data_IF_505644244426
#
_entry.id   IF_505644244426
#
_cell.length_a   1.000
_cell.length_b   1.000
_cell.length_c   1.000
_cell.angle_alpha   90.00
_cell.angle_beta   90.00
_cell.angle_gamma   90.00
#
_symmetry.space_group_name_H-M   'P 1'
#
loop_
_entity.id
_entity.type
_entity.pdbx_description
1 polymer ?
#
# COMPACT_ATOMS: atom_id res chain seq x y z
N UNK A 1 11.42 -13.52 12.03
CA UNK A 1 11.09 -12.11 11.82
C UNK A 1 10.33 -11.34 11.04
N UNK A 2 9.20 -11.11 10.64
CA UNK A 2 8.95 -10.05 9.05
C UNK A 2 9.70 -8.91 9.29
N UNK A 3 9.87 -8.69 8.07
CA UNK A 3 10.87 -7.48 7.89
C UNK A 3 10.02 -6.83 7.69
N UNK A 4 9.78 -5.31 7.90
CA UNK A 4 8.77 -4.32 7.47
C UNK A 4 9.74 -3.22 6.84
N UNK A 5 8.68 -2.84 5.28
CA UNK A 5 9.43 -1.70 4.47
C UNK A 5 8.04 -0.24 4.26
N UNK A 6 8.32 0.84 5.13
CA UNK A 6 7.64 2.02 4.73
C UNK A 6 8.12 2.29 3.69
N UNK A 7 7.45 2.84 3.01
CA UNK A 7 7.93 3.47 2.27
C UNK A 7 6.97 4.87 1.79
N UNK A 8 7.63 6.46 1.83
CA UNK A 8 7.35 7.59 1.95
C UNK A 8 7.76 8.14 0.65
N UNK A 9 6.73 9.16 0.64
CA UNK A 9 7.06 10.62 -0.67
C UNK A 9 5.50 10.91 -0.91
N UNK A 10 5.87 11.97 -1.66
CA UNK A 10 4.89 12.64 -2.30
C UNK A 10 3.55 11.88 -3.43
N UNK A 11 2.49 12.61 -3.21
CA UNK A 11 1.30 11.47 -4.45
C UNK A 11 2.26 11.73 -5.71
N UNK A 12 2.26 10.48 -6.56
CA UNK A 12 2.86 9.98 -7.63
C UNK A 12 4.75 10.06 -7.38
N UNK A 13 4.74 9.77 -6.83
CA UNK A 13 6.38 9.52 -6.23
C UNK A 13 7.39 8.46 -6.30
N UNK A 14 6.16 7.29 -7.34
CA UNK A 14 6.68 6.21 -7.41
C UNK A 14 6.46 4.84 -6.04
N UNK A 15 5.64 5.17 -5.24
CA UNK A 15 5.62 4.42 -4.17
C UNK A 15 4.60 2.90 -4.55
N UNK A 16 3.21 3.49 -5.73
CA UNK A 16 2.81 1.90 -5.56
C UNK A 16 3.46 0.96 -6.60
N UNK A 17 4.40 1.90 -7.47
CA UNK A 17 5.08 0.77 -8.43
C UNK A 17 6.45 0.48 -7.37
N UNK A 18 7.01 0.83 -6.91
CA UNK A 18 8.00 0.35 -6.44
C UNK A 18 7.42 -0.94 -5.34
N UNK A 19 5.91 -0.75 -4.43
CA UNK A 19 5.66 -1.72 -3.71
C UNK A 19 5.16 -2.84 -4.88
N UNK A 20 4.62 -3.04 -6.10
CA UNK A 20 3.85 -3.66 -6.83
C UNK A 20 5.44 -4.40 -7.75
N UNK A 21 6.67 -3.69 -8.23
CA UNK A 21 7.64 -4.47 -8.39
C UNK A 21 8.41 -5.54 -7.19
N UNK A 22 8.64 -4.65 -5.71
CA UNK A 22 8.86 -5.70 -5.19
C UNK A 22 8.17 -7.33 -5.08
N UNK A 23 6.76 -6.70 -5.09
CA UNK A 23 5.54 -8.07 -5.39
C UNK A 23 6.21 -9.19 -6.53
N UNK A 24 6.20 -8.36 -7.11
CA UNK A 24 7.05 -9.02 -9.07
C UNK A 24 8.32 -9.73 -8.53
N UNK A 25 9.30 -9.08 -7.95
CA UNK A 25 10.62 -9.79 -7.23
C UNK A 25 10.44 -10.94 -6.37
N UNK A 26 9.79 -10.64 -5.42
CA UNK A 26 10.15 -11.62 -4.36
C UNK A 26 9.19 -12.95 -4.72
N UNK A 27 8.32 -13.22 -5.88
CA UNK A 27 7.60 -13.65 -6.55
C UNK A 27 8.76 -14.69 -7.73
N UNK A 28 9.35 -13.63 -8.29
CA UNK A 28 10.63 -14.57 -9.03
C UNK A 28 11.95 -15.15 -7.99
N UNK A 29 11.97 -14.31 -6.82
CA UNK A 29 13.11 -14.97 -5.94
C UNK A 29 12.87 -16.09 -5.27
N UNK A 30 11.63 -16.38 -4.68
CA UNK A 30 10.81 -17.47 -4.34
C UNK A 30 10.61 -18.39 -5.19
N UNK A 31 10.97 -18.35 -6.60
CA UNK A 31 10.52 -19.42 -7.76
C UNK A 31 8.60 -19.63 -7.75
N UNK A 32 8.10 -18.85 -7.39
CA UNK A 32 6.23 -18.63 -7.67
C UNK A 32 5.82 -18.52 -9.18
N UNK A 33 6.95 -17.43 -9.72
CA UNK A 33 6.97 -17.40 -11.17
C UNK A 33 8.32 -17.39 -11.71
N UNK A 34 8.38 -17.67 -12.69
CA UNK A 34 9.64 -18.14 -13.67
C UNK A 34 10.33 -16.59 -13.55
N UNK A 35 9.55 -15.62 -14.63
CA UNK A 35 10.36 -14.33 -15.23
C UNK A 35 8.53 -13.23 -14.45
N UNK A 36 9.03 -11.94 -14.46
CA UNK A 36 7.88 -11.03 -14.14
C UNK A 36 8.82 -9.99 -15.14
N UNK A 37 7.55 -9.13 -15.95
CA UNK A 37 7.71 -8.08 -16.17
C UNK A 37 7.32 -6.62 -16.08
N UNK A 38 7.66 -5.58 -15.88
CA UNK A 38 6.37 -4.61 -15.29
C UNK A 38 6.26 -3.20 -16.66
N UNK A 39 5.27 -3.04 -16.67
CA UNK A 39 5.31 -1.90 -17.49
C UNK A 39 5.24 -0.68 -17.69
N UNK A 40 5.07 0.36 -17.92
CA UNK A 40 5.26 2.01 -17.83
C UNK A 40 3.59 2.15 -16.65
N UNK A 41 2.57 1.43 -16.25
CA UNK A 41 1.76 1.79 -16.12
C UNK A 41 1.96 1.23 -14.32
N UNK A 42 2.86 0.64 -14.21
CA UNK A 42 3.33 -0.19 -12.77
C UNK A 42 2.78 -1.72 -13.04
N UNK A 43 2.01 -2.09 -14.11
CA UNK A 43 1.04 -3.57 -14.33
C UNK A 43 2.64 -4.80 -14.21
N UNK A 44 2.17 -5.54 -13.35
CA UNK A 44 2.96 -6.75 -13.56
C UNK A 44 2.49 -7.56 -14.21
N UNK A 45 2.97 -8.88 -15.30
CA UNK A 45 3.02 -9.40 -15.86
C UNK A 45 4.01 -10.84 -15.74
N UNK A 46 3.24 -11.71 -15.51
CA UNK A 46 3.80 -13.48 -15.09
C UNK A 46 3.92 -13.87 -16.00
N UNK A 47 4.76 -14.85 -15.98
CA UNK A 47 4.99 -16.21 -17.10
C UNK A 47 3.13 -16.84 -16.70
N UNK A 48 2.58 -17.63 -17.83
CA UNK A 48 1.44 -18.38 -17.14
C UNK A 48 1.37 -19.75 -18.39
N UNK A 49 1.09 -20.54 -18.36
CA UNK A 49 0.88 -21.99 -19.23
C UNK A 49 -1.01 -21.85 -19.44
N UNK A 50 -1.39 -21.60 -20.52
CA UNK A 50 -2.50 -21.55 -21.21
C UNK A 50 -2.71 -22.83 -22.08
N UNK A 51 -3.70 -23.55 -22.20
CA UNK A 51 -4.17 -24.52 -22.76
C UNK A 51 -4.94 -23.97 -24.18
N UNK A 52 -4.33 -23.85 -25.55
CA UNK A 52 -5.00 -23.27 -26.47
C UNK A 52 -6.47 -24.48 -26.68
N UNK A 53 -7.23 -24.24 -28.27
CA UNK A 53 -8.28 -24.62 -28.37
C UNK A 53 -8.09 -26.39 -28.91
N UNK A 54 -6.54 -26.63 -29.27
CA UNK A 54 -6.09 -27.70 -29.51
C UNK A 54 -5.98 -28.92 -28.43
N UNK A 55 -6.16 -27.96 -27.43
CA UNK A 55 -4.96 -28.71 -25.99
C UNK A 55 -3.57 -28.67 -25.93
N UNK A 56 -3.22 -27.72 -26.96
CA UNK A 56 -1.93 -27.45 -25.95
C UNK A 56 -1.38 -26.72 -25.61
N UNK A 57 -0.38 -26.95 -24.49
CA UNK A 57 0.11 -25.88 -23.91
C UNK A 57 1.04 -24.74 -24.36
N UNK A 58 0.68 -23.62 -23.99
CA UNK A 58 2.17 -22.24 -24.52
C UNK A 58 1.79 -21.18 -23.30
N UNK A 59 2.80 -21.29 -23.45
CA UNK A 59 3.31 -19.92 -22.78
C UNK A 59 3.06 -18.47 -22.99
N UNK A 60 2.08 -18.22 -22.00
CA UNK A 60 1.75 -16.47 -22.04
C UNK A 60 2.23 -15.61 -21.21
N UNK A 61 1.49 -14.82 -21.24
CA UNK A 61 1.74 -13.74 -20.47
C UNK A 61 0.66 -13.30 -19.61
N UNK A 62 0.33 -13.28 -18.27
CA UNK A 62 -1.03 -12.69 -17.99
C UNK A 62 -0.33 -11.71 -16.72
N UNK A 63 -1.29 -11.13 -16.26
CA UNK A 63 -1.86 -9.49 -16.10
C UNK A 63 -1.57 -9.86 -14.40
N UNK A 64 -0.67 -9.71 -13.48
CA UNK A 64 -1.46 -9.90 -12.18
C UNK A 64 -1.27 -8.23 -11.10
N UNK A 65 -2.52 -9.07 -10.82
CA UNK A 65 -2.86 -7.75 -10.02
C UNK A 65 -2.69 -8.07 -8.85
N UNK A 66 -2.06 -7.21 -7.75
CA UNK A 66 -1.53 -8.12 -6.22
C UNK A 66 -1.96 -7.34 -5.51
N UNK A 67 -3.09 -6.36 -5.79
CA UNK A 67 -4.19 -5.97 -4.81
C UNK A 67 -5.58 -6.25 -5.20
N UNK A 68 -5.58 -7.29 -5.91
CA UNK A 68 -7.17 -8.03 -6.21
C UNK A 68 -7.52 -8.87 -4.85
N UNK A 69 -8.79 -8.57 -4.69
CA UNK A 69 -9.54 -8.69 -2.83
C UNK A 69 -10.79 -9.86 -3.15
N UNK A 70 -11.08 -10.60 -4.53
CA UNK A 70 -11.92 -11.73 -4.63
C UNK A 70 -11.51 -12.86 -3.71
N UNK A 71 -12.51 -13.93 -3.58
CA UNK A 71 -12.01 -15.43 -2.65
C UNK A 71 -11.68 -15.85 -3.56
N UNK A 72 -11.47 -15.90 -4.47
CA UNK A 72 -10.59 -16.74 -5.35
C UNK A 72 -9.09 -15.99 -5.34
N UNK A 73 -8.65 -14.76 -5.64
CA UNK A 73 -7.21 -14.60 -5.90
C UNK A 73 -6.55 -14.47 -4.28
N UNK A 74 -7.35 -14.52 -3.18
CA UNK A 74 -7.08 -14.24 -1.95
C UNK A 74 -6.81 -15.22 -0.90
N UNK A 75 -7.42 -16.75 -1.74
CA UNK A 75 -6.88 -17.50 -1.24
C UNK A 75 -5.84 -18.38 -1.86
N UNK A 76 -5.48 -18.01 -3.89
CA UNK A 76 -4.54 -18.48 -3.89
C UNK A 76 -3.19 -17.80 -3.63
N UNK A 77 -3.29 -15.90 -3.29
CA UNK A 77 -2.25 -14.97 -2.37
C UNK A 77 -1.91 -15.36 -1.26
N UNK A 78 -2.49 -16.07 -0.29
CA UNK A 78 -2.27 -16.90 0.71
C UNK A 78 -1.57 -17.76 0.59
N UNK A 79 -1.22 -18.82 -0.31
CA UNK A 79 -0.91 -19.76 -0.24
C UNK A 79 0.52 -19.25 -1.22
N UNK A 80 0.33 -18.85 -2.36
CA UNK A 80 1.68 -18.33 -3.10
C UNK A 80 2.16 -16.97 -2.71
N UNK A 81 1.77 -16.26 -2.29
CA UNK A 81 2.21 -14.60 -2.34
C UNK A 81 2.63 -14.20 -0.71
N UNK A 82 1.59 -14.32 -0.39
CA UNK A 82 1.54 -13.55 1.28
C UNK A 82 2.53 -14.43 2.14
N UNK A 83 2.83 -15.78 1.78
CA UNK A 83 4.09 -15.82 2.96
C UNK A 83 4.94 -15.45 2.75
N UNK A 84 5.72 -14.58 1.47
CA UNK A 84 6.82 -13.83 1.27
C UNK A 84 6.74 -12.48 1.36
N UNK A 85 5.56 -12.11 0.31
CA UNK A 85 5.58 -10.38 0.61
C UNK A 85 3.72 -10.43 0.65
N UNK A 86 3.23 -9.25 1.64
CA UNK A 86 2.08 -8.71 1.40
C UNK A 86 2.08 -7.23 1.59
N UNK A 87 1.47 -6.60 1.38
CA UNK A 87 0.71 -5.43 1.31
C UNK A 87 0.05 -5.16 2.37
N UNK A 88 0.61 -3.61 3.25
CA UNK A 88 -0.94 -3.11 4.47
C UNK A 88 -0.64 -2.02 4.21
N UNK A 89 -1.72 -1.44 4.45
CA UNK A 89 -1.95 -0.22 5.08
C UNK A 89 -2.68 0.12 6.12
N UNK A 90 -2.40 1.58 6.66
CA UNK A 90 -2.91 1.83 7.97
C UNK A 90 -4.50 2.30 8.06
N UNK A 91 -5.08 2.20 7.07
CA UNK A 91 -6.69 2.67 6.72
C UNK A 91 -7.43 1.83 6.33
N UNK A 92 -6.44 0.87 6.15
CA UNK A 92 -7.77 -0.53 5.73
C UNK A 92 -8.67 -0.61 7.07
N UNK A 93 -8.42 -1.05 8.18
CA UNK A 93 -9.50 -1.42 9.54
C UNK A 93 -10.64 -0.40 9.06
N UNK A 94 -10.35 1.14 9.02
CA UNK A 94 -11.26 2.45 8.72
C UNK A 94 -12.13 1.75 7.53
N UNK A 95 -11.36 1.95 6.42
CA UNK A 95 -12.18 1.46 5.39
C UNK A 95 -12.77 -0.02 5.65
N UNK A 96 -12.97 -0.60 6.12
CA UNK A 96 -13.59 -1.75 6.70
C UNK A 96 -14.81 -1.58 7.55
N UNK A 97 -14.26 -0.68 8.69
CA UNK A 97 -15.07 -0.52 9.65
C UNK A 97 -16.63 0.38 8.44
N UNK A 98 -15.85 1.28 7.58
CA UNK A 98 -17.29 2.01 6.84
C UNK A 98 -18.10 0.98 6.26
N UNK A 99 -17.20 0.54 5.34
CA UNK A 99 -18.17 -0.66 4.74
C UNK A 99 -19.12 -1.32 5.58
N UNK A 100 -18.28 -2.21 6.80
CA UNK A 100 -19.44 -3.28 7.53
C UNK A 100 -20.54 -2.24 8.42
N UNK A 101 -19.93 -1.36 8.57
CA UNK A 101 -21.27 -0.64 9.74
C UNK A 101 -21.80 0.30 9.57
N UNK A 102 -21.52 1.30 8.17
CA UNK A 102 -21.60 2.42 7.62
C UNK A 102 -22.67 2.56 6.40
N UNK A 103 -22.89 0.91 5.76
CA UNK A 103 -23.04 0.81 4.88
C UNK A 103 -22.41 1.70 3.27
N UNK A 104 -20.98 2.18 3.03
CA UNK A 104 -20.51 2.49 2.28
C UNK A 104 -20.01 1.66 1.19
N UNK A 105 -20.03 1.52 0.04
CA UNK A 105 -19.04 0.60 -0.67
C UNK A 105 -18.23 0.53 -0.80
N UNK A 106 -17.70 -1.43 -1.55
CA UNK A 106 -15.95 -0.82 -1.99
C UNK A 106 -15.50 -0.31 -2.23
N UNK A 107 -16.60 0.12 -3.52
CA UNK A 107 -15.59 1.56 -4.71
C UNK A 107 -15.18 2.84 -4.19
N UNK A 108 -16.50 3.29 -3.24
CA UNK A 108 -15.96 4.31 -2.35
C UNK A 108 -15.37 4.14 -1.31
N UNK A 109 -14.51 3.16 -0.87
CA UNK A 109 -14.02 2.82 0.02
C UNK A 109 -12.35 3.41 -1.10
N UNK A 110 -12.43 2.21 -2.03
CA UNK A 110 -11.07 1.44 -2.82
C UNK A 110 -10.56 2.22 -4.24
N UNK A 111 -12.26 2.86 -4.74
CA UNK A 111 -12.46 3.06 -6.44
C UNK A 111 -11.82 4.53 -6.78
N UNK A 112 -12.15 5.15 -7.93
CA UNK A 112 -11.53 6.31 -8.49
C UNK A 112 -11.65 7.68 -7.49
N UNK A 113 -11.13 8.57 -7.34
CA UNK A 113 -11.17 9.95 -7.33
C UNK A 113 -12.82 10.29 -7.12
N UNK A 114 -13.23 9.95 -8.36
CA UNK A 114 -14.77 10.57 -7.98
C UNK A 114 -15.68 9.63 -7.63
N UNK A 115 -15.46 8.53 -7.56
CA UNK A 115 -16.47 7.18 -6.72
C UNK A 115 -15.83 7.74 -4.89
N UNK A 116 -14.59 7.63 -4.86
CA UNK A 116 -14.22 8.41 -3.27
C UNK A 116 -15.08 10.01 -2.90
N UNK A 117 -15.35 10.53 -3.78
CA UNK A 117 -16.40 11.83 -3.71
C UNK A 117 -17.96 11.55 -3.61
N UNK A 118 -18.35 10.36 -4.02
CA UNK A 118 -19.90 10.63 -4.03
C UNK A 118 -20.28 10.44 -2.68
N UNK A 119 -21.48 11.18 -2.14
CA UNK A 119 -22.26 11.17 -0.96
C UNK A 119 -22.39 10.07 -0.38
N UNK A 120 -22.76 9.60 0.70
CA UNK A 120 -23.46 8.94 1.02
C UNK A 120 -24.31 8.77 2.31
N UNK A 121 -25.11 8.29 2.93
CA UNK A 121 -26.51 8.32 3.80
C UNK A 121 -25.80 8.63 5.13
N UNK A 122 -25.22 9.84 5.35
CA UNK A 122 -24.69 10.54 6.70
C UNK A 122 -24.32 12.09 6.37
N UNK A 123 -25.25 12.64 6.80
CA UNK A 123 -25.07 14.30 6.97
C UNK A 123 -24.48 14.53 7.67
N UNK A 124 -23.64 15.78 7.21
CA UNK A 124 -22.64 16.48 8.40
C UNK A 124 -23.35 17.10 9.57
N UNK A 125 -24.80 17.35 9.87
CA UNK A 125 -25.60 18.08 10.75
C UNK A 125 -26.02 16.74 11.31
N UNK A 126 -26.07 15.50 11.41
CA UNK A 126 -26.27 14.73 12.30
C UNK A 126 -24.86 13.90 13.11
N UNK A 127 -23.84 14.54 12.78
CA UNK A 127 -22.38 14.78 13.63
C UNK A 127 -22.88 14.79 15.05
N UNK A 128 -22.26 14.46 16.11
CA UNK A 128 -22.23 15.24 17.46
C UNK A 128 -21.28 16.03 17.62
N UNK A 129 -20.78 16.87 16.62
CA UNK A 129 -19.66 17.91 16.82
C UNK A 129 -20.25 18.82 15.83
N UNK A 130 -20.59 19.77 16.31
CA UNK A 130 -20.79 21.13 15.20
C UNK A 130 -19.89 21.41 14.30
N UNK A 131 -20.09 21.56 13.56
CA UNK A 131 -19.64 21.37 12.30
C UNK A 131 -20.32 22.49 11.01
N UNK A 132 -19.65 23.89 10.42
CA UNK A 132 -19.84 24.59 9.61
C UNK A 132 -20.05 23.90 8.32
N UNK A 133 -20.46 22.75 7.58
CA UNK A 133 -20.72 22.05 7.11
C UNK A 133 -21.87 21.80 7.20
N UNK A 134 -22.48 21.37 5.89
CA UNK A 134 -23.90 21.10 5.84
C UNK A 134 -24.29 19.65 4.39
N UNK A 135 -25.70 18.99 5.21
CA UNK A 135 -25.96 18.02 3.80
C UNK A 135 -25.24 17.07 3.80
N UNK A 136 -25.46 16.30 2.97
CA UNK A 136 -24.62 14.66 3.10
C UNK A 136 -23.28 14.77 2.72
N UNK A 137 -22.23 14.05 3.83
CA UNK A 137 -21.04 13.84 3.53
C UNK A 137 -20.64 13.10 2.02
N UNK A 138 -19.77 13.20 1.71
CA UNK A 138 -18.87 12.02 1.13
C UNK A 138 -18.30 10.92 1.37
N UNK A 139 -17.91 9.74 0.82
CA UNK A 139 -17.30 9.04 1.24
C UNK A 139 -15.66 8.53 1.85
N UNK A 140 -15.28 9.97 0.80
CA UNK A 140 -14.08 10.61 1.43
C UNK A 140 -13.91 11.34 2.82
N UNK A 141 -14.77 12.17 3.28
CA UNK A 141 -15.19 13.01 4.30
C UNK A 141 -15.45 12.37 5.11
N UNK A 142 -16.45 11.60 4.87
CA UNK A 142 -16.79 10.58 6.18
C UNK A 142 -15.37 9.92 6.92
N UNK A 143 -14.20 9.26 5.87
CA UNK A 143 -13.13 8.30 6.50
C UNK A 143 -12.41 9.19 7.09
N UNK A 144 -11.83 10.92 6.25
CA UNK A 144 -11.21 11.71 7.13
C UNK A 144 -11.92 11.97 8.49
N UNK A 145 -13.31 12.34 8.64
CA UNK A 145 -13.38 12.99 9.86
C UNK A 145 -13.67 11.61 10.73
N UNK A 146 -14.17 10.69 10.75
CA UNK A 146 -14.06 9.70 11.30
C UNK A 146 -12.44 8.80 11.75
N UNK A 147 -12.05 8.35 10.68
CA UNK A 147 -10.60 8.20 10.84
C UNK A 147 -9.47 9.51 11.70
N UNK A 148 -9.58 10.48 11.62
CA UNK A 148 -8.53 11.69 12.22
C UNK A 148 -9.32 12.48 13.46
N UNK A 149 -10.63 12.53 13.15
CA UNK A 149 -11.22 13.72 14.33
C UNK A 149 -11.94 13.04 15.47
N UNK A 150 -12.46 12.06 14.74
CA UNK A 150 -12.78 10.86 15.98
C UNK A 150 -11.49 10.29 16.70
N UNK A 151 -11.23 9.01 15.81
CA UNK A 151 -10.40 7.60 16.00
C UNK A 151 -9.39 8.02 16.36
N UNK A 152 -8.28 9.65 15.96
CA UNK A 152 -7.35 9.44 16.32
C UNK A 152 -7.34 10.85 17.77
N UNK A 153 -8.51 11.25 17.80
CA UNK A 153 -8.51 11.97 19.30
C UNK A 153 -8.92 10.82 20.32
N UNK A 154 -9.71 10.00 20.63
CA UNK A 154 -9.36 9.11 21.20
C UNK A 154 -8.70 8.05 21.48
N UNK A 155 -7.80 7.81 20.50
CA UNK A 155 -6.45 6.68 20.35
C UNK A 155 -5.29 7.24 19.23
N UNK A 156 -4.43 7.78 19.23
CA UNK A 156 -3.61 8.50 18.95
C UNK A 156 -2.99 7.54 17.52
N UNK A 157 -2.52 6.91 18.05
CA UNK A 157 -1.59 5.51 17.53
C UNK A 157 -2.73 4.10 16.96
N UNK A 158 -3.85 4.50 16.68
CA UNK A 158 -4.82 3.44 16.98
C UNK A 158 -4.51 2.29 15.20
N UNK A 159 -4.23 3.58 14.32
CA UNK A 159 -4.06 2.77 12.72
C UNK A 159 -2.66 2.18 12.96
N UNK A 160 -1.24 2.63 13.55
CA UNK A 160 -0.23 2.27 13.73
C UNK A 160 -0.24 1.13 14.22
N UNK A 161 -0.74 0.99 15.26
CA UNK A 161 -1.05 -0.18 16.43
C UNK A 161 -1.65 -1.22 15.74
N UNK A 162 -2.54 -0.81 14.99
CA UNK A 162 -3.76 -2.00 14.19
C UNK A 162 -3.03 -2.52 13.17
N UNK A 163 -1.87 -2.02 12.00
CA UNK A 163 -1.32 -2.08 10.95
C UNK A 163 -0.18 -2.71 11.99
N UNK A 164 0.79 -2.58 12.87
CA UNK A 164 1.96 -3.77 13.29
C UNK A 164 1.22 -4.76 13.98
N UNK A 165 0.22 -4.79 14.51
CA UNK A 165 -0.30 -6.12 14.68
C UNK A 165 -0.87 -6.90 13.67
N UNK A 166 -1.31 -6.40 12.45
CA UNK A 166 -1.67 -7.17 11.41
C UNK A 166 -0.42 -7.77 10.79
N UNK A 167 0.17 -7.18 10.80
CA UNK A 167 1.82 -7.35 9.95
C UNK A 167 1.92 -8.67 10.71
N UNK A 168 2.51 -8.24 11.92
CA UNK A 168 2.83 -9.46 13.19
C UNK A 168 2.45 -11.09 12.99
N UNK A 169 0.55 -10.79 12.98
CA UNK A 169 0.09 -11.77 13.28
C UNK A 169 -0.11 -12.67 11.51
N UNK A 170 0.72 -11.99 10.08
CA UNK A 170 0.36 -12.46 9.01
C UNK A 170 1.28 -13.66 9.13
N UNK A 171 2.53 -13.35 9.44
CA UNK A 171 3.91 -14.38 9.28
C UNK A 171 4.22 -13.84 7.78
N UNK A 172 4.27 -13.07 7.39
CA UNK A 172 5.06 -12.52 6.05
C UNK A 172 6.33 -12.76 6.21
N UNK A 173 7.24 -13.08 5.42
CA UNK A 173 8.82 -12.85 5.17
C UNK A 173 9.16 -11.48 5.49
N UNK A 174 8.16 -10.35 4.12
CA UNK A 174 8.26 -9.28 3.66
C UNK A 174 7.06 -8.27 3.92
N UNK A 175 6.88 -7.13 5.00
CA UNK A 175 5.73 -6.47 4.78
C UNK A 175 5.90 -5.28 4.33
N UNK A 176 4.91 -4.85 3.29
CA UNK A 176 5.14 -3.15 2.97
C UNK A 176 4.21 -2.12 3.06
N UNK A 177 4.48 -1.07 3.74
CA UNK A 177 3.19 -0.06 3.89
C UNK A 177 3.66 0.81 3.21
N UNK A 178 3.32 0.98 1.68
CA UNK A 178 3.52 2.11 0.32
C UNK A 178 3.12 3.39 0.57
N UNK A 179 2.26 3.66 1.95
CA UNK A 179 1.83 4.78 2.09
C UNK A 179 2.19 6.01 3.58
N UNK A 180 3.16 5.78 4.19
CA UNK A 180 3.80 6.24 5.02
C UNK A 180 3.62 7.76 4.81
N UNK A 181 3.19 8.48 5.83
CA UNK A 181 2.89 9.99 5.72
C UNK A 181 2.95 10.69 6.76
N UNK A 182 2.93 10.47 8.06
CA UNK A 182 2.94 10.87 9.35
C UNK A 182 4.19 10.27 10.20
N UNK A 183 5.47 11.16 11.04
CA UNK A 183 5.93 11.07 11.81
C UNK A 183 5.90 9.82 12.50
N UNK A 184 4.56 9.76 13.57
CA UNK A 184 3.68 8.90 14.02
C UNK A 184 3.86 7.03 13.36
N UNK A 185 3.80 7.35 12.21
CA UNK A 185 4.00 6.01 11.47
C UNK A 185 5.31 5.40 10.93
N UNK A 186 6.35 6.22 11.12
CA UNK A 186 7.47 6.41 10.76
C UNK A 186 8.20 5.50 12.23
N UNK A 187 7.61 6.57 13.20
CA UNK A 187 7.89 6.23 14.90
C UNK A 187 7.81 4.45 14.98
N UNK A 188 6.38 4.28 14.48
CA UNK A 188 5.55 2.98 14.94
C UNK A 188 6.55 1.97 14.14
N UNK A 189 6.84 2.07 12.68
CA UNK A 189 7.31 1.21 12.19
C UNK A 189 9.04 0.89 12.63
N UNK A 190 9.51 2.25 12.69
CA UNK A 190 11.20 1.74 13.31
C UNK A 190 10.61 1.14 14.90
N UNK A 191 10.40 1.28 15.58
CA UNK A 191 9.84 0.64 17.19
C UNK A 191 9.56 -0.84 16.74
N UNK A 192 8.86 -1.11 15.88
CA UNK A 192 8.75 -2.52 15.39
C UNK A 192 9.63 -3.61 14.85
N UNK A 193 10.77 -2.68 14.47
CA UNK A 193 11.98 -3.01 13.91
C UNK A 193 12.00 -2.58 12.36
N UNK A 194 11.00 -2.19 11.76
CA UNK A 194 10.83 -1.84 9.93
C UNK A 194 12.17 -1.01 10.20
N UNK A 195 11.99 -0.49 8.29
CA UNK A 195 12.67 0.56 7.76
C UNK A 195 11.67 1.00 6.90
N UNK A 196 12.38 2.59 6.69
CA UNK A 196 11.61 4.16 5.56
C UNK A 196 12.73 4.47 4.51
N UNK A 197 12.29 3.59 3.47
CA UNK A 197 12.59 4.51 2.39
C UNK A 197 12.00 5.81 1.61
N UNK A 198 12.17 6.93 1.65
CA UNK A 198 11.69 8.10 1.48
C UNK A 198 12.25 8.18 -0.48
N UNK A 199 11.25 8.44 -1.12
CA UNK A 199 11.58 8.74 -2.39
C UNK A 199 10.73 10.31 -2.76
N UNK A 200 12.20 10.85 -3.71
CA UNK A 200 11.88 12.04 -3.56
C UNK A 200 10.89 12.79 -4.15
N UNK A 201 11.11 12.06 -5.48
CA UNK A 201 10.15 12.73 -6.19
C UNK A 201 8.95 13.45 -6.06
N UNK A 202 8.39 14.70 -6.59
CA UNK A 202 7.61 15.61 -6.17
C UNK A 202 7.16 16.18 -7.56
N UNK A 203 6.27 15.54 -8.27
CA UNK A 203 5.43 15.67 -10.06
C UNK A 203 3.98 17.29 -9.35
N UNK A 204 4.20 17.33 -8.58
CA UNK A 204 2.94 18.23 -7.90
C UNK A 204 3.31 18.92 -6.71
N UNK A 205 2.91 19.96 -6.29
CA UNK A 205 3.06 20.62 -5.34
C UNK A 205 1.25 20.36 -4.64
N UNK A 206 1.33 19.72 -3.64
CA UNK A 206 0.21 19.44 -2.70
C UNK A 206 0.26 20.30 -1.49
N UNK A 207 -0.03 21.21 -0.76
CA UNK A 207 -0.12 21.61 0.84
C UNK A 207 -0.54 20.96 2.00
N UNK A 208 -1.63 19.68 1.35
CA UNK A 208 -1.69 19.24 2.47
C UNK A 208 -1.30 18.33 3.53
N UNK A 209 -1.71 18.51 5.10
CA UNK A 209 -1.03 17.92 5.80
C UNK A 209 -0.36 16.44 5.65
N UNK A 210 -1.10 15.69 4.74
CA UNK A 210 -0.58 14.10 4.33
C UNK A 210 0.58 13.89 3.67
N UNK A 211 0.67 15.02 2.83
CA UNK A 211 1.81 15.26 2.13
C UNK A 211 3.15 15.91 2.32
N UNK A 212 2.66 16.63 3.26
CA UNK A 212 4.29 18.13 3.69
C UNK A 212 4.31 17.19 5.40
N UNK A 213 3.96 16.40 6.25
CA UNK A 213 4.06 16.47 7.37
C UNK A 213 5.68 15.60 7.29
N UNK A 214 5.63 15.14 6.58
CA UNK A 214 7.62 14.54 6.32
C UNK A 214 8.69 15.07 5.71
N UNK A 215 8.12 16.44 5.24
CA UNK A 215 9.32 17.27 4.02
C UNK A 215 10.27 17.63 5.42
N UNK A 216 9.94 18.30 6.47
CA UNK A 216 11.22 18.54 7.57
C UNK A 216 11.89 17.12 8.62
N UNK A 217 11.05 16.01 8.66
CA UNK A 217 11.29 14.52 8.52
C UNK A 217 12.63 14.09 8.10
N UNK A 218 14.31 14.08 8.69
CA UNK A 218 15.39 13.46 8.72
C UNK A 218 15.49 12.61 8.72
N UNK A 219 14.89 11.52 9.39
CA UNK A 219 15.56 10.10 10.21
C UNK A 219 15.04 9.07 9.46
N UNK A 220 15.24 8.91 8.15
CA UNK A 220 14.09 7.88 7.12
C UNK A 220 16.23 6.93 7.00
N UNK A 221 15.76 5.30 6.64
CA UNK A 221 16.84 4.42 6.78
C UNK A 221 17.36 4.92 5.64
N UNK A 222 17.29 5.22 4.49
CA UNK A 222 17.36 5.98 3.09
C UNK A 222 16.67 6.57 2.45
N UNK A 223 16.94 7.03 1.73
CA UNK A 223 16.47 8.41 0.59
C UNK A 223 16.76 7.93 -1.09
N UNK A 224 15.85 7.73 -1.56
CA UNK A 224 15.85 7.34 -2.89
C UNK A 224 16.01 8.91 -3.93
N UNK A 225 16.87 9.31 -4.52
CA UNK A 225 16.15 10.39 -5.41
C UNK A 225 15.97 10.11 -6.58
N UNK A 226 14.66 10.46 -6.96
CA UNK A 226 14.06 9.85 -7.85
C UNK A 226 13.58 10.49 -8.77
N UNK A 227 14.11 12.03 -8.83
CA UNK A 227 13.72 12.95 -9.64
C UNK A 227 13.74 12.87 -10.70
N UNK A 228 14.59 12.10 -11.49
CA UNK A 228 15.49 12.08 -12.78
C UNK A 228 15.50 10.55 -12.95
N UNK A 229 15.18 9.81 -12.27
CA UNK A 229 15.47 8.61 -12.63
C UNK A 229 14.24 7.68 -13.27
N UNK A 230 14.35 6.83 -14.36
CA UNK A 230 13.20 6.27 -14.67
C UNK A 230 12.46 5.04 -14.02
N UNK A 231 11.66 4.41 -13.92
CA UNK A 231 11.06 3.53 -13.47
C UNK A 231 12.06 2.36 -12.96
N UNK A 232 12.82 1.54 -14.26
CA UNK A 232 14.39 0.77 -13.75
C UNK A 232 14.55 1.01 -12.95
N UNK A 233 15.56 2.60 -13.45
CA UNK A 233 16.39 3.07 -12.37
C UNK A 233 16.48 3.05 -10.74
N UNK A 234 14.76 3.79 -10.55
CA UNK A 234 14.06 3.76 -9.54
C UNK A 234 14.00 2.18 -8.74
N UNK A 235 13.67 1.27 -9.59
CA UNK A 235 13.52 -0.10 -8.62
C UNK A 235 15.13 -0.51 -8.91
N UNK A 236 16.03 -0.53 -9.84
CA UNK A 236 17.28 -0.91 -9.30
C UNK A 236 17.83 -0.69 -8.02
N UNK A 237 17.86 0.99 -7.78
CA UNK A 237 18.02 1.70 -6.51
C UNK A 237 17.66 0.76 -5.15
N UNK A 238 16.23 0.64 -5.52
CA UNK A 238 15.68 0.07 -4.74
C UNK A 238 15.90 -1.44 -4.16
N UNK A 239 16.19 -2.69 -4.99
CA UNK A 239 16.82 -3.38 -5.09
C UNK A 239 18.49 -3.48 -4.54
N UNK A 240 19.24 -2.21 -4.72
CA UNK A 240 20.79 -2.39 -4.04
C UNK A 240 20.69 -2.33 -2.40
N UNK A 241 19.81 -1.10 -2.26
CA UNK A 241 19.73 -0.67 -0.74
C UNK A 241 19.19 -2.52 -0.16
N UNK A 242 18.29 -3.04 -0.60
CA UNK A 242 17.65 -4.25 0.30
C UNK A 242 18.47 -5.15 0.10
N UNK A 243 19.33 -5.63 -0.66
CA UNK A 243 20.78 -6.49 -0.91
C UNK A 243 21.47 -5.88 0.05
N UNK A 244 21.97 -4.47 0.56
CA UNK A 244 22.56 -4.23 1.09
C UNK A 244 22.20 -4.54 3.10
N UNK A 245 20.98 -4.42 2.88
CA UNK A 245 20.19 -4.60 4.29
C UNK A 245 20.05 -6.36 4.34
N UNK A 246 20.38 -7.12 3.39
CA UNK A 246 20.31 -8.51 3.28
C UNK A 246 18.90 -9.34 3.42
N UNK A 247 18.13 -8.55 2.94
CA UNK A 247 16.58 -8.60 3.05
C UNK A 247 15.95 -9.55 1.96
N UNK A 248 16.99 -9.50 0.58
CA UNK A 248 16.59 -10.01 -0.77
C UNK A 248 16.72 -11.59 -0.55
N UNK A 249 17.43 -12.45 0.62
CA UNK A 249 17.89 -13.88 0.71
C UNK A 249 16.87 -14.77 0.31
N UNK A 250 16.91 -15.89 -0.22
CA UNK A 250 16.32 -16.65 -0.34
C UNK A 250 16.36 -17.81 1.25
N UNK A 251 15.81 -18.18 1.49
CA UNK A 251 15.09 -19.47 2.66
C UNK A 251 16.27 -20.68 1.63
N UNK A 252 17.17 -21.07 1.94
CA UNK A 252 18.10 -22.14 1.51
C UNK A 252 17.06 -23.33 1.51
#
# INVERSE_FOLDING_TARGET
>A
MTKILGISGAKQSGKSMAMKFLHGYQLRLNNVVEKFLMDDNGDIFVNAITIDENGKEQDTVAFLDVERKDDEFVHWAAMNIWPFIQTFSFADPLKLTAIQLFDLSERQCYGTDEEKNTPINIKWEDLPCSNDKKGFMTAREFLQYFGTDVCRKIKSDIWTCSCIRRIKDSGTDLAIIPDVRFPNEVEAIKKAGGKIIRLTRCPHEDQHASETALDEYGDFDCIINNSELNIDETNRALLDILREWKWLMTKG
#
